data_IF_722723163781
#
_entry.id   IF_722723163781
#
_cell.length_a   1.000
_cell.length_b   1.000
_cell.length_c   1.000
_cell.angle_alpha   90.00
_cell.angle_beta   90.00
_cell.angle_gamma   90.00
#
_symmetry.space_group_name_H-M   'P 1'
#
loop_
_entity.id
_entity.type
_entity.pdbx_description
1 polymer ?
#
# COMPACT_ATOMS: atom_id res chain seq x y z
N UNK A 1 58.80 25.15 6.06
CA UNK A 1 57.12 26.10 6.09
C UNK A 1 56.18 24.51 5.35
N UNK A 2 55.69 23.98 6.23
CA UNK A 2 54.85 23.04 6.10
C UNK A 2 53.23 23.71 5.28
N UNK A 3 53.40 23.15 4.45
CA UNK A 3 52.01 23.14 2.91
C UNK A 3 51.00 22.56 3.88
N UNK A 4 49.94 23.63 4.45
CA UNK A 4 48.47 22.64 4.84
C UNK A 4 47.73 22.83 3.63
N UNK A 5 47.50 21.23 3.51
CA UNK A 5 46.11 21.02 1.83
C UNK A 5 44.97 21.09 2.34
N UNK A 6 44.65 22.65 2.67
CA UNK A 6 42.99 22.52 3.52
C UNK A 6 42.36 21.45 1.76
N UNK A 7 42.03 20.96 2.73
CA UNK A 7 40.86 19.67 2.20
C UNK A 7 39.09 20.59 1.98
N UNK A 8 39.03 20.76 0.39
CA UNK A 8 38.09 21.48 0.38
C UNK A 8 36.56 20.37 0.59
N UNK A 9 36.33 21.03 2.10
CA UNK A 9 34.82 19.98 2.26
C UNK A 9 34.30 20.35 1.27
N UNK A 10 33.83 20.12 0.57
CA UNK A 10 32.61 19.48 -0.64
C UNK A 10 31.45 19.19 0.74
N UNK A 11 30.83 20.18 1.50
CA UNK A 11 29.84 19.66 2.01
C UNK A 11 28.76 19.23 1.10
N UNK A 12 28.33 18.11 1.48
CA UNK A 12 26.92 17.28 0.64
C UNK A 12 25.92 18.51 0.55
N UNK A 13 25.79 19.00 -0.73
CA UNK A 13 25.09 20.03 -1.04
C UNK A 13 23.54 19.35 -0.66
N UNK A 14 23.23 18.25 -0.95
CA UNK A 14 21.97 17.61 -0.60
C UNK A 14 20.98 17.62 1.10
N UNK A 15 22.01 17.04 2.11
CA UNK A 15 21.60 17.51 3.27
C UNK A 15 21.17 18.81 3.86
N UNK A 16 21.99 19.83 3.07
CA UNK A 16 21.33 21.50 3.44
C UNK A 16 20.21 21.70 2.41
N UNK A 17 19.43 21.70 1.60
CA UNK A 17 18.41 21.99 1.13
C UNK A 17 16.93 21.72 2.47
N UNK A 18 16.13 23.17 2.55
CA UNK A 18 15.33 23.41 3.43
C UNK A 18 14.14 21.76 2.62
N UNK A 19 13.45 21.07 3.83
CA UNK A 19 12.37 20.55 3.85
C UNK A 19 11.17 20.37 2.37
N UNK A 20 11.05 21.44 2.40
CA UNK A 20 9.95 22.83 1.74
C UNK A 20 10.45 22.53 0.40
N UNK A 21 11.81 22.57 -0.16
CA UNK A 21 12.18 22.68 -1.04
C UNK A 21 12.34 21.23 -2.05
N UNK A 22 12.47 20.20 -0.65
CA UNK A 22 12.69 18.51 -0.80
C UNK A 22 11.23 18.09 -0.71
N UNK A 23 10.23 18.68 -1.07
CA UNK A 23 8.88 18.29 -1.08
C UNK A 23 8.34 18.92 -2.31
N UNK A 24 9.21 20.01 -2.94
CA UNK A 24 8.80 19.95 -4.51
C UNK A 24 9.50 19.27 -5.10
N UNK A 25 10.61 18.76 -4.78
CA UNK A 25 11.41 18.14 -5.63
C UNK A 25 10.66 16.49 -5.42
N UNK A 26 10.48 16.07 -4.54
CA UNK A 26 9.61 14.66 -4.80
C UNK A 26 8.29 15.01 -5.17
N UNK A 27 7.42 15.55 -4.99
CA UNK A 27 6.18 16.01 -5.77
C UNK A 27 6.29 15.98 -7.44
N UNK A 28 7.65 15.89 -8.07
CA UNK A 28 7.56 15.85 -9.59
C UNK A 28 8.16 14.31 -9.92
N UNK A 29 8.27 13.58 -8.46
CA UNK A 29 8.84 12.07 -8.83
C UNK A 29 7.60 10.89 -8.91
N UNK A 30 8.19 9.86 -9.75
CA UNK A 30 7.01 8.65 -10.31
C UNK A 30 7.20 8.03 -8.70
N UNK A 31 5.83 7.42 -8.85
CA UNK A 31 5.85 6.24 -7.37
C UNK A 31 7.15 5.49 -7.43
N UNK A 32 7.51 5.22 -8.12
CA UNK A 32 8.75 3.91 -8.18
C UNK A 32 9.91 4.98 -7.58
N UNK A 33 10.10 6.41 -8.54
CA UNK A 33 11.19 6.78 -7.62
C UNK A 33 11.09 7.47 -6.10
N UNK A 34 9.84 7.42 -5.82
CA UNK A 34 9.59 8.05 -4.52
C UNK A 34 10.09 6.81 -3.85
N UNK A 35 9.89 5.61 -4.24
CA UNK A 35 10.00 4.55 -2.83
C UNK A 35 11.67 4.02 -3.18
N UNK A 36 12.39 4.58 -4.13
CA UNK A 36 14.13 4.62 -4.19
C UNK A 36 14.56 5.61 -3.20
N UNK A 37 13.84 6.47 -3.55
CA UNK A 37 14.44 7.85 -2.51
C UNK A 37 14.13 7.66 -1.02
N UNK A 38 12.84 6.60 -0.62
CA UNK A 38 12.98 6.76 0.44
C UNK A 38 14.02 6.02 1.41
N UNK A 39 14.61 4.96 0.52
CA UNK A 39 16.00 4.34 1.23
C UNK A 39 16.80 4.46 1.34
N UNK A 40 17.13 6.29 1.08
CA UNK A 40 18.81 6.94 0.83
C UNK A 40 19.03 7.50 2.35
N UNK A 41 17.84 8.15 2.94
CA UNK A 41 18.03 8.68 4.01
C UNK A 41 17.10 8.47 4.92
N UNK A 42 17.13 8.86 6.72
CA UNK A 42 16.15 8.86 7.24
C UNK A 42 15.66 10.18 7.26
N UNK A 43 15.90 11.34 6.65
CA UNK A 43 15.22 12.82 6.61
C UNK A 43 14.24 12.56 5.10
N UNK A 44 14.88 11.76 3.95
CA UNK A 44 14.34 11.50 2.96
C UNK A 44 13.19 10.64 3.14
N UNK A 45 13.60 9.66 3.86
CA UNK A 45 12.62 8.46 4.63
C UNK A 45 10.80 8.88 5.06
N UNK A 46 11.50 10.11 5.78
CA UNK A 46 10.28 10.93 6.20
C UNK A 46 9.55 11.89 5.89
N UNK A 47 10.42 12.67 4.49
CA UNK A 47 9.75 13.40 3.84
C UNK A 47 8.70 12.73 2.76
N UNK A 48 9.76 11.71 2.33
CA UNK A 48 8.68 10.61 1.36
C UNK A 48 7.37 10.25 1.76
N UNK A 49 7.72 9.88 3.17
CA UNK A 49 6.63 9.13 3.69
C UNK A 49 5.40 9.97 3.41
N UNK A 50 5.59 11.25 4.42
CA UNK A 50 4.68 12.13 4.61
C UNK A 50 3.85 13.15 2.90
N UNK A 51 5.09 13.35 2.56
CA UNK A 51 4.24 13.05 0.66
C UNK A 51 2.97 12.09 0.29
N UNK A 52 3.83 10.90 0.48
CA UNK A 52 3.09 9.65 0.08
C UNK A 52 1.60 9.07 0.84
N UNK A 53 1.68 9.99 1.70
CA UNK A 53 0.50 9.57 2.72
C UNK A 53 -0.95 10.64 2.86
N UNK A 54 0.08 12.12 2.21
CA UNK A 54 -0.88 12.85 1.39
C UNK A 54 -1.36 12.36 0.12
N UNK A 55 -0.98 12.03 -0.70
CA UNK A 55 -1.23 12.04 -2.08
C UNK A 55 -2.14 10.28 -1.72
N UNK A 56 -1.86 9.62 -1.47
CA UNK A 56 -2.24 8.13 -1.46
C UNK A 56 -3.60 8.16 -0.06
N UNK A 57 -4.94 8.03 -0.56
CA UNK A 57 -5.52 8.29 0.30
C UNK A 57 -6.72 6.83 -0.12
N UNK A 58 -6.92 6.47 -1.49
CA UNK A 58 -7.47 5.54 -2.27
C UNK A 58 -6.44 4.32 -2.62
N UNK A 59 -6.66 3.43 -2.34
CA UNK A 59 -5.44 2.37 -3.05
C UNK A 59 -6.62 1.52 -3.90
N UNK A 60 -6.74 0.82 -4.75
CA UNK A 60 -6.74 -0.42 -6.17
C UNK A 60 -5.74 -1.11 -6.25
N UNK A 61 -5.98 -2.36 -5.50
CA UNK A 61 -4.95 -3.81 -5.81
C UNK A 61 -5.99 -4.97 -6.45
N UNK A 62 -5.34 -4.61 -7.76
CA UNK A 62 -6.61 -5.70 -8.96
C UNK A 62 -5.10 -6.92 -8.95
N UNK A 63 -5.02 -8.01 -8.81
CA UNK A 63 -4.71 -9.12 -9.34
C UNK A 63 -5.12 -9.96 -10.03
N UNK A 64 -6.15 -9.46 -11.04
CA UNK A 64 -6.46 -10.44 -12.37
C UNK A 64 -5.95 -10.55 -13.31
N UNK A 65 -5.86 -12.01 -13.83
CA UNK A 65 -5.02 -12.14 -14.80
C UNK A 65 -3.68 -12.44 -14.64
N UNK A 66 -3.00 -13.38 -15.88
CA UNK A 66 -1.97 -13.96 -15.58
C UNK A 66 -0.91 -13.14 -16.17
N UNK A 67 -1.49 -11.92 -15.49
CA UNK A 67 0.35 -10.78 -15.82
C UNK A 67 1.46 -11.11 -14.75
N UNK A 68 2.43 -11.41 -15.36
CA UNK A 68 3.34 -11.27 -14.87
C UNK A 68 4.52 -10.10 -14.46
N UNK A 69 3.46 -9.24 -14.66
CA UNK A 69 4.06 -7.62 -14.24
C UNK A 69 3.46 -6.95 -13.03
N UNK A 70 4.28 -6.55 -12.48
CA UNK A 70 3.69 -5.14 -11.53
C UNK A 70 3.64 -3.82 -12.51
N UNK A 71 2.36 -3.21 -12.43
CA UNK A 71 2.18 -2.02 -12.97
C UNK A 71 1.41 -1.02 -11.85
N UNK A 72 2.13 -0.32 -11.66
CA UNK A 72 1.51 0.61 -10.68
C UNK A 72 1.05 2.22 -11.42
N UNK A 73 0.35 2.85 -11.27
CA UNK A 73 -0.21 4.06 -11.45
C UNK A 73 -0.45 5.07 -10.56
N UNK A 74 0.65 6.01 -10.18
CA UNK A 74 0.43 7.31 -8.77
C UNK A 74 -0.65 8.05 -9.44
N UNK A 75 -1.61 8.66 -9.04
CA UNK A 75 -2.61 9.75 -9.48
C UNK A 75 -2.88 10.44 -8.05
N UNK A 76 -1.74 11.32 -8.03
CA UNK A 76 -1.72 12.99 -6.77
C UNK A 76 -3.02 13.38 -6.91
N UNK A 77 -3.51 13.95 -8.23
CA UNK A 77 -5.14 14.88 -8.18
C UNK A 77 -6.08 13.93 -7.37
N UNK A 78 -6.15 12.82 -7.82
CA UNK A 78 -7.28 11.78 -7.51
C UNK A 78 -6.98 11.18 -5.62
N UNK A 79 -5.51 11.75 -5.35
CA UNK A 79 -5.27 11.07 -4.20
C UNK A 79 -5.19 9.49 -4.11
N UNK A 80 -5.06 8.91 -5.63
CA UNK A 80 -5.11 7.39 -5.81
C UNK A 80 -4.02 6.68 -6.24
N UNK A 81 -3.89 5.33 -5.58
CA UNK A 81 -2.75 4.58 -6.06
C UNK A 81 -3.48 3.28 -6.64
N UNK A 82 -3.34 3.05 -8.15
CA UNK A 82 -3.78 2.12 -8.95
C UNK A 82 -1.93 0.89 -8.92
N UNK A 83 -2.60 -0.35 -8.28
CA UNK A 83 -1.60 -1.44 -8.54
C UNK A 83 -2.31 -2.79 -9.28
N UNK A 84 -1.43 -3.28 -10.01
CA UNK A 84 -1.83 -4.35 -10.91
C UNK A 84 -0.52 -4.96 -10.91
N UNK A 85 -0.81 -6.53 -10.47
CA UNK A 85 0.32 -7.06 -9.93
C UNK A 85 0.09 -9.06 -10.04
N UNK A 86 0.95 -9.94 -10.58
CA UNK A 86 0.68 -11.15 -9.71
C UNK A 86 -0.07 -11.80 -8.26
N UNK A 87 -0.55 -12.87 -8.45
CA UNK A 87 -0.75 -13.25 -7.16
C UNK A 87 0.13 -12.77 -5.69
N UNK A 88 1.38 -13.66 -5.92
CA UNK A 88 2.80 -13.85 -5.07
C UNK A 88 3.49 -12.50 -4.67
N UNK A 89 2.98 -11.21 -5.60
CA UNK A 89 3.87 -10.50 -5.04
C UNK A 89 3.67 -9.35 -4.02
N UNK A 90 3.52 -10.23 -2.67
CA UNK A 90 3.37 -9.91 -1.40
C UNK A 90 4.79 -9.05 -1.09
N UNK A 91 6.21 -9.32 -1.31
CA UNK A 91 6.84 -8.32 -0.92
C UNK A 91 6.64 -7.10 -1.54
N UNK A 92 6.44 -6.88 -2.38
CA UNK A 92 6.06 -5.33 -3.17
C UNK A 92 4.67 -5.16 -2.43
N UNK A 93 3.75 -5.25 -2.14
CA UNK A 93 2.68 -5.58 -1.69
C UNK A 93 3.07 -4.82 0.01
N UNK A 94 3.96 -5.36 1.01
CA UNK A 94 4.21 -5.30 2.04
C UNK A 94 4.72 -3.92 2.30
N UNK A 95 5.49 -3.66 1.31
CA UNK A 95 6.38 -2.19 1.06
C UNK A 95 4.80 -0.78 0.86
N UNK A 96 3.53 -1.20 0.02
CA UNK A 96 2.71 -0.44 -0.54
C UNK A 96 1.84 -0.25 1.13
N UNK A 97 1.89 -1.45 1.82
CA UNK A 97 0.99 -1.30 2.89
C UNK A 97 1.48 -0.93 3.73
N UNK A 98 2.81 -0.82 4.27
CA UNK A 98 3.99 -0.39 5.59
C UNK A 98 3.36 1.27 5.26
N UNK A 99 3.50 1.73 4.10
CA UNK A 99 3.37 3.38 3.87
C UNK A 99 2.12 3.72 3.81
N UNK A 100 0.78 3.19 3.50
CA UNK A 100 -0.33 4.16 2.73
C UNK A 100 -1.79 3.40 3.66
N UNK A 101 -0.81 1.87 4.83
CA UNK A 101 -2.05 1.72 5.74
C UNK A 101 -3.29 2.51 6.75
N UNK A 102 -2.02 3.70 7.02
CA UNK A 102 -2.58 4.42 8.04
C UNK A 102 -3.38 5.40 7.43
N UNK A 103 -3.48 6.21 6.56
CA UNK A 103 -3.74 7.20 5.51
C UNK A 103 -4.64 6.91 4.43
N UNK A 104 -4.39 5.53 4.06
CA UNK A 104 -5.84 4.66 2.93
C UNK A 104 -7.13 5.12 3.80
N UNK A 105 -7.98 6.10 3.19
CA UNK A 105 -9.46 5.66 3.72
C UNK A 105 -10.18 4.89 3.01
N UNK A 106 -9.81 4.73 1.54
CA UNK A 106 -10.84 3.84 0.17
C UNK A 106 -9.61 2.78 0.08
N UNK A 107 -10.65 1.11 -0.43
CA UNK A 107 -9.77 0.54 -0.56
C UNK A 107 -10.05 0.12 -1.78
N UNK A 108 -9.62 -0.87 -2.70
CA UNK A 108 -10.49 -2.02 -3.37
C UNK A 108 -9.53 -2.79 -3.30
N UNK A 109 -9.98 -4.17 -3.94
CA UNK A 109 -9.48 -5.33 -3.36
C UNK A 109 -10.23 -6.62 -3.52
N UNK A 110 -9.27 -7.79 -3.99
CA UNK A 110 -10.01 -9.01 -3.83
C UNK A 110 -10.57 -9.64 -2.85
N UNK A 111 -10.91 -10.87 -2.62
CA UNK A 111 -11.17 -11.52 -1.15
C UNK A 111 -9.76 -12.11 -0.88
N UNK A 112 -9.18 -12.80 -2.47
CA UNK A 112 -8.04 -13.53 -1.94
C UNK A 112 -6.87 -12.48 -1.32
N UNK A 113 -6.83 -11.01 -1.43
CA UNK A 113 -6.00 -10.45 -1.02
C UNK A 113 -6.04 -10.59 0.71
N UNK A 114 -7.03 -10.31 1.33
CA UNK A 114 -7.76 -9.63 2.24
C UNK A 114 -7.45 -11.57 2.72
N UNK A 115 -7.66 -12.39 2.46
CA UNK A 115 -7.61 -13.64 3.10
C UNK A 115 -6.26 -14.14 3.28
N UNK A 116 -5.28 -13.43 2.52
CA UNK A 116 -3.96 -13.85 2.29
C UNK A 116 -2.93 -12.68 3.01
N UNK A 117 -3.23 -12.14 3.88
CA UNK A 117 -2.81 -10.75 4.56
C UNK A 117 -1.49 -11.10 5.23
N UNK A 118 -1.89 -12.59 5.74
CA UNK A 118 -0.63 -13.16 6.80
C UNK A 118 0.38 -13.28 5.93
N UNK A 119 0.97 -12.99 5.13
CA UNK A 119 1.89 -13.50 3.89
C UNK A 119 2.53 -12.30 3.44
N UNK A 120 2.18 -10.77 4.05
CA UNK A 120 2.98 -9.38 3.84
C UNK A 120 3.51 -9.11 5.35
N UNK A 121 4.83 -9.01 4.74
CA UNK A 121 5.82 -8.88 5.94
C UNK A 121 5.95 -7.48 6.27
N UNK A 122 4.85 -6.91 7.22
CA UNK A 122 4.24 -5.73 7.56
C UNK A 122 4.42 -5.66 9.12
N UNK A 123 5.63 -5.25 10.02
CA UNK A 123 5.37 -5.25 11.38
C UNK A 123 4.36 -4.66 11.92
N UNK A 124 3.27 -5.06 12.73
CA UNK A 124 1.89 -4.80 13.25
C UNK A 124 2.48 -4.69 14.66
N UNK A 125 3.11 -3.62 15.50
CA UNK A 125 4.04 -3.43 16.46
C UNK A 125 3.07 -4.43 17.64
N UNK A 126 3.98 -4.76 18.68
CA UNK A 126 3.57 -5.63 19.88
C UNK A 126 2.82 -4.88 20.85
N UNK A 127 1.25 -5.33 20.70
CA UNK A 127 0.81 -6.82 20.29
C UNK A 127 -0.57 -6.06 19.93
N UNK A 128 -0.70 -6.31 18.93
CA UNK A 128 -1.66 -7.01 17.58
C UNK A 128 -3.04 -5.77 17.82
N UNK A 129 -2.67 -4.40 18.49
CA UNK A 129 -4.01 -3.53 18.63
C UNK A 129 -3.88 -2.30 17.17
N UNK A 130 -3.41 -2.74 16.24
CA UNK A 130 -3.21 -1.86 14.77
C UNK A 130 -3.71 -3.08 13.85
N UNK A 131 -4.98 -2.61 13.39
CA UNK A 131 -5.74 -3.34 12.12
C UNK A 131 -5.00 -3.32 10.66
N UNK A 132 -5.03 -3.58 9.79
CA UNK A 132 -3.95 -3.77 8.81
C UNK A 132 -4.46 -2.44 8.15
N UNK A 133 -5.75 -2.13 8.06
CA UNK A 133 -6.20 -0.90 7.79
C UNK A 133 -7.18 0.27 8.49
N UNK A 134 -6.67 0.43 9.61
CA UNK A 134 -7.06 0.90 10.23
C UNK A 134 -7.92 2.34 9.75
N UNK A 135 -7.85 2.70 9.12
CA UNK A 135 -8.57 4.21 8.62
C UNK A 135 -9.48 4.08 7.57
N UNK A 136 -9.52 3.18 6.99
CA UNK A 136 -10.57 2.55 5.98
C UNK A 136 -11.76 3.12 6.36
N UNK A 137 -12.46 3.34 5.27
CA UNK A 137 -13.76 3.56 5.97
C UNK A 137 -14.62 3.29 4.24
N UNK A 138 -14.00 3.01 2.91
CA UNK A 138 -15.33 2.70 1.90
C UNK A 138 -14.16 1.01 2.02
N UNK A 139 -15.26 0.05 1.81
CA UNK A 139 -14.05 -1.05 0.80
C UNK A 139 -14.84 -1.83 -0.11
N UNK A 140 -14.60 -1.51 -1.54
CA UNK A 140 -15.05 -2.10 -2.57
C UNK A 140 -14.14 -3.75 -2.91
N UNK A 141 -14.95 -4.92 -2.27
CA UNK A 141 -14.81 -6.18 -2.62
C UNK A 141 -14.88 -6.32 -3.81
N UNK A 142 -14.15 -6.56 -4.79
CA UNK A 142 -14.34 -7.71 -6.03
C UNK A 142 -14.15 -9.09 -5.85
N UNK A 143 -15.45 -9.77 -5.71
CA UNK A 143 -15.43 -11.05 -5.94
C UNK A 143 -15.72 -11.84 -7.07
N UNK A 144 -14.47 -12.46 -7.64
CA UNK A 144 -14.62 -13.04 -9.04
C UNK A 144 -14.36 -14.52 -9.03
N UNK A 145 -13.81 -14.90 -8.08
CA UNK A 145 -13.58 -16.87 -8.15
C UNK A 145 -13.65 -17.00 -6.41
N UNK A 146 -14.74 -17.38 -5.92
CA UNK A 146 -14.37 -17.74 -4.20
C UNK A 146 -14.17 -19.31 -4.34
N UNK A 147 -13.21 -19.91 -3.33
CA UNK A 147 -12.81 -21.12 -3.05
C UNK A 147 -13.33 -21.21 -1.79
N UNK A 148 -13.37 -21.89 -0.68
CA UNK A 148 -13.68 -22.65 0.45
C UNK A 148 -12.28 -21.68 1.85
N UNK A 149 -11.04 -21.89 1.02
CA UNK A 149 -9.90 -21.70 1.13
C UNK A 149 -9.75 -20.45 2.00
N UNK A 150 -10.34 -19.69 0.71
CA UNK A 150 -9.98 -17.78 0.60
C UNK A 150 -11.27 -17.10 1.90
N UNK A 151 -12.06 -17.97 1.44
CA UNK A 151 -13.66 -17.74 2.68
C UNK A 151 -13.02 -17.80 3.90
N UNK A 152 -12.29 -19.11 4.33
CA UNK A 152 -11.75 -19.57 5.97
C UNK A 152 -11.11 -18.52 5.82
N UNK A 153 -9.34 -17.99 5.03
CA UNK A 153 -8.97 -16.98 5.11
C UNK A 153 -9.39 -15.70 5.39
N UNK A 154 -10.69 -15.60 5.25
CA UNK A 154 -10.98 -14.24 5.08
C UNK A 154 -11.75 -13.86 6.66
N UNK A 155 -12.16 -14.96 6.94
CA UNK A 155 -13.09 -15.25 8.19
C UNK A 155 -11.77 -14.98 9.13
N UNK A 156 -10.23 -15.88 9.29
CA UNK A 156 -9.45 -15.70 10.02
C UNK A 156 -8.75 -14.41 10.41
N UNK A 157 -8.37 -13.64 8.64
CA UNK A 157 -8.02 -12.05 9.20
C UNK A 157 -9.03 -11.01 9.36
N UNK A 158 -10.47 -11.45 9.44
CA UNK A 158 -11.28 -10.31 9.81
C UNK A 158 -11.01 -9.52 10.63
N UNK A 159 -11.36 -10.12 11.75
CA UNK A 159 -10.85 -9.05 13.00
C UNK A 159 -9.08 -8.03 12.89
N UNK A 160 -8.54 -8.11 11.64
CA UNK A 160 -7.35 -7.59 11.74
C UNK A 160 -7.10 -7.19 11.12
N UNK A 161 -8.69 -6.87 10.09
CA UNK A 161 -8.32 -6.00 8.66
C UNK A 161 -8.54 -4.39 9.14
N UNK A 162 -9.81 -4.12 9.63
CA UNK A 162 -10.85 -3.13 9.04
C UNK A 162 -10.53 -2.55 11.20
N UNK A 163 -10.58 -1.31 11.10
CA UNK A 163 -10.75 -0.34 12.01
C UNK A 163 -11.98 0.33 12.43
N UNK A 164 -12.16 1.17 10.88
CA UNK A 164 -13.04 2.08 10.64
C UNK A 164 -13.98 1.85 9.89
N UNK A 165 -14.11 0.87 8.98
CA UNK A 165 -14.88 0.13 8.15
C UNK A 165 -16.64 0.96 8.32
N UNK A 166 -16.75 1.41 7.16
CA UNK A 166 -18.69 2.25 7.59
C UNK A 166 -19.39 1.71 6.00
N UNK A 167 -18.51 1.59 4.94
CA UNK A 167 -19.33 1.21 3.52
C UNK A 167 -18.47 -0.23 2.99
N UNK A 168 -19.06 -0.80 2.85
CA UNK A 168 -18.81 -1.87 1.97
C UNK A 168 -19.58 -2.16 0.88
N UNK A 169 -18.74 -2.21 -0.33
CA UNK A 169 -19.46 -2.14 -2.03
C UNK A 169 -18.87 -3.81 -2.14
N UNK A 170 -19.78 -4.37 -2.90
CA UNK A 170 -19.62 -5.66 -3.22
C UNK A 170 -19.71 -6.15 -4.83
N UNK A 171 -18.47 -6.57 -5.64
CA UNK A 171 -18.60 -6.79 -6.72
C UNK A 171 -18.99 -8.01 -7.12
N UNK A 172 -19.76 -8.86 -7.30
CA UNK A 172 -19.68 -10.42 -7.44
C UNK A 172 -19.69 -10.45 -9.30
N UNK A 173 -18.28 -11.03 -9.42
CA UNK A 173 -18.82 -12.05 -11.00
C UNK A 173 -19.26 -13.22 -10.80
N UNK A 174 -20.50 -13.34 -10.96
CA UNK A 174 -21.36 -14.75 -10.18
C UNK A 174 -20.78 -15.42 -11.25
N UNK A 175 -20.20 -17.05 -11.44
CA UNK A 175 -20.21 -17.74 -11.83
C UNK A 175 -21.52 -19.04 -11.36
N UNK A 176 -22.25 -19.52 -12.26
CA UNK A 176 -22.98 -20.53 -11.65
C UNK A 176 -23.25 -21.07 -10.62
N UNK A 177 -21.94 -21.75 -10.60
CA UNK A 177 -20.77 -22.64 -9.73
C UNK A 177 -20.89 -22.24 -7.81
N UNK A 178 -20.98 -20.59 -7.56
CA UNK A 178 -19.97 -19.91 -6.86
C UNK A 178 -21.08 -19.14 -5.78
N UNK A 179 -22.58 -19.27 -6.31
CA UNK A 179 -23.25 -18.35 -5.85
C UNK A 179 -23.91 -18.44 -4.36
N UNK A 180 -23.73 -19.96 -3.69
CA UNK A 180 -24.10 -20.20 -2.45
C UNK A 180 -22.59 -19.71 -1.62
N UNK A 181 -20.90 -19.84 -2.04
CA UNK A 181 -20.41 -19.04 -1.69
C UNK A 181 -20.03 -18.06 -1.26
N UNK A 182 -20.71 -16.76 -2.39
CA UNK A 182 -20.99 -15.64 -2.29
C UNK A 182 -21.76 -15.09 -1.29
N UNK A 183 -22.64 -15.92 -0.72
CA UNK A 183 -23.96 -15.55 0.14
C UNK A 183 -23.30 -15.90 1.66
N UNK A 184 -22.17 -16.39 1.84
CA UNK A 184 -21.47 -16.70 2.95
C UNK A 184 -20.54 -15.63 3.44
N UNK A 185 -20.21 -15.05 2.02
CA UNK A 185 -19.33 -13.86 2.44
C UNK A 185 -19.82 -12.38 2.59
N UNK A 186 -21.50 -12.32 2.99
CA UNK A 186 -22.17 -11.26 2.93
C UNK A 186 -23.02 -11.06 4.20
N UNK A 187 -22.99 -12.39 5.23
CA UNK A 187 -23.95 -12.46 6.32
C UNK A 187 -22.73 -11.82 7.22
#
# INVERSE_FOLDING_TARGET
KKRVVRKAATAPALPALPDVVMRKVFSTLSYRELCRSEMTCKRWQRIVGDTLRKDIQEITIERLGSSSQIVVLHQPPFRRLNITCPKDSYDFLSGVVRRSRQAALKLTTDLYFLANMDKLNVDLDTPRLRKYFASVEDLYLLVVVVNEDDVRGFENMAETLFGQLSSVTLQCHVHLKNSELVSFCIQ
#
